data_IF_692115363008
#
_entry.id   IF_692115363008
#
_cell.length_a   1.000
_cell.length_b   1.000
_cell.length_c   1.000
_cell.angle_alpha   90.00
_cell.angle_beta   90.00
_cell.angle_gamma   90.00
#
_symmetry.space_group_name_H-M   'P 1'
#
loop_
_entity.id
_entity.type
_entity.pdbx_description
1 polymer ?
#
# COMPACT_ATOMS: atom_id res chain seq x y z
N UNK A 1 19.60 -8.28 -7.54
CA UNK A 1 18.76 -9.54 -7.94
C UNK A 1 17.86 -9.13 -9.55
N UNK A 2 17.00 -8.07 -9.62
CA UNK A 2 16.18 -7.76 -10.61
C UNK A 2 17.48 -7.69 -11.76
N UNK A 3 17.88 -6.79 -11.81
CA UNK A 3 19.54 -7.13 -13.22
C UNK A 3 19.48 -8.50 -13.65
N UNK A 4 19.99 -9.09 -12.30
CA UNK A 4 20.40 -10.60 -12.67
C UNK A 4 19.34 -11.97 -13.09
N UNK A 5 18.38 -11.84 -12.58
CA UNK A 5 17.08 -12.31 -13.41
C UNK A 5 16.57 -11.77 -14.64
N UNK A 6 16.96 -10.48 -14.73
CA UNK A 6 16.33 -10.15 -15.87
C UNK A 6 17.31 -10.65 -17.14
N UNK A 7 18.83 -10.63 -16.58
CA UNK A 7 19.64 -11.29 -17.89
C UNK A 7 19.90 -12.21 -17.55
N UNK A 8 19.20 -13.42 -16.68
CA UNK A 8 18.88 -15.09 -17.16
C UNK A 8 17.65 -15.15 -17.89
N UNK A 9 16.52 -14.64 -17.81
CA UNK A 9 15.62 -14.08 -18.56
C UNK A 9 15.50 -14.25 -20.07
N UNK A 10 16.61 -13.32 -20.36
CA UNK A 10 16.55 -12.74 -21.34
C UNK A 10 17.90 -13.39 -22.17
N UNK A 11 18.68 -13.91 -21.38
CA UNK A 11 19.56 -15.15 -22.33
C UNK A 11 19.00 -16.34 -22.43
N UNK A 12 18.19 -16.99 -21.76
CA UNK A 12 17.37 -18.05 -22.41
C UNK A 12 16.11 -17.66 -23.85
N UNK A 13 15.48 -16.61 -23.35
CA UNK A 13 14.72 -16.28 -24.27
C UNK A 13 15.41 -16.10 -25.49
N UNK A 14 16.25 -14.91 -25.53
CA UNK A 14 16.68 -14.97 -27.00
C UNK A 14 17.76 -16.46 -27.40
N UNK A 15 17.86 -17.37 -27.04
CA UNK A 15 18.01 -18.57 -27.28
C UNK A 15 17.06 -19.54 -27.73
N UNK A 16 15.82 -19.35 -27.25
CA UNK A 16 14.52 -19.81 -27.46
C UNK A 16 14.01 -18.99 -28.77
N UNK A 17 14.33 -17.85 -28.96
CA UNK A 17 13.31 -17.16 -30.06
C UNK A 17 13.94 -16.79 -30.90
N UNK A 18 15.09 -16.19 -31.00
CA UNK A 18 16.09 -16.03 -31.89
C UNK A 18 16.42 -14.17 -32.14
N UNK A 19 15.11 -13.35 -31.73
CA UNK A 19 14.73 -12.31 -31.71
C UNK A 19 14.58 -11.83 -30.36
N UNK A 20 15.71 -10.79 -30.36
CA UNK A 20 16.41 -9.87 -29.39
C UNK A 20 15.49 -9.42 -28.67
N UNK A 21 14.76 -8.30 -29.65
CA UNK A 21 14.10 -7.41 -29.05
C UNK A 21 12.58 -7.70 -27.79
N UNK A 22 12.06 -8.93 -28.84
CA UNK A 22 10.96 -9.19 -28.16
C UNK A 22 11.39 -9.86 -27.01
N UNK A 23 12.60 -11.04 -27.06
CA UNK A 23 13.29 -11.47 -25.95
C UNK A 23 13.25 -10.60 -24.49
N UNK A 24 14.26 -9.30 -24.74
CA UNK A 24 14.02 -8.57 -23.92
C UNK A 24 12.77 -7.71 -23.75
N UNK A 25 11.81 -7.38 -24.27
CA UNK A 25 10.52 -7.01 -23.74
C UNK A 25 9.83 -8.25 -22.94
N UNK A 26 9.97 -9.21 -23.21
CA UNK A 26 8.75 -10.52 -22.43
C UNK A 26 9.76 -11.14 -21.32
N UNK A 27 11.26 -10.78 -21.53
CA UNK A 27 12.16 -11.06 -20.26
C UNK A 27 11.62 -9.78 -18.95
N UNK A 28 11.51 -8.71 -19.72
CA UNK A 28 11.38 -7.64 -18.51
C UNK A 28 9.52 -7.42 -17.67
N UNK A 29 8.71 -7.90 -18.60
CA UNK A 29 7.21 -8.49 -18.03
C UNK A 29 7.61 -9.66 -16.82
N UNK A 30 8.11 -10.48 -17.04
CA UNK A 30 8.65 -12.01 -16.50
C UNK A 30 9.60 -11.26 -15.20
N UNK A 31 10.29 -10.78 -15.46
CA UNK A 31 11.49 -10.48 -14.29
C UNK A 31 9.95 -9.48 -13.13
N UNK A 32 9.60 -8.98 -13.07
CA UNK A 32 8.61 -7.94 -12.31
C UNK A 32 7.62 -8.68 -11.82
N UNK A 33 7.13 -9.96 -12.82
CA UNK A 33 5.79 -10.63 -12.15
C UNK A 33 6.44 -11.47 -11.14
N UNK A 34 7.89 -12.29 -11.39
CA UNK A 34 8.50 -13.34 -10.76
C UNK A 34 8.85 -11.95 -8.87
N UNK A 35 9.02 -10.96 -9.33
CA UNK A 35 9.85 -9.94 -8.58
C UNK A 35 8.17 -9.96 -7.06
N UNK A 36 7.62 -9.42 -7.96
CA UNK A 36 6.27 -9.23 -7.30
C UNK A 36 5.53 -10.18 -6.42
N UNK A 37 5.62 -11.24 -6.88
CA UNK A 37 4.73 -12.56 -6.34
C UNK A 37 6.24 -12.81 -5.80
N UNK A 38 7.58 -13.37 -5.84
CA UNK A 38 8.52 -13.59 -4.39
C UNK A 38 7.84 -12.48 -3.36
N UNK A 39 7.71 -11.24 -3.70
CA UNK A 39 7.51 -9.78 -2.68
C UNK A 39 6.66 -10.37 -1.76
N UNK A 40 5.11 -10.89 -2.83
CA UNK A 40 3.99 -11.22 -1.45
C UNK A 40 3.86 -12.54 -1.21
N UNK A 41 4.64 -13.51 -1.42
CA UNK A 41 5.69 -14.75 -0.91
C UNK A 41 6.30 -14.56 0.33
N UNK A 42 7.08 -13.59 0.19
CA UNK A 42 8.11 -13.05 0.90
C UNK A 42 7.14 -12.71 2.20
N UNK A 43 6.28 -11.88 2.02
CA UNK A 43 5.52 -10.84 3.19
C UNK A 43 4.47 -11.93 3.47
N UNK A 44 3.68 -13.10 2.67
CA UNK A 44 2.91 -13.94 3.52
C UNK A 44 3.44 -14.87 4.45
N UNK A 45 4.79 -15.25 3.98
CA UNK A 45 5.73 -16.57 4.81
C UNK A 45 6.05 -15.83 6.02
N UNK A 46 6.69 -14.42 6.19
CA UNK A 46 7.40 -13.83 7.51
C UNK A 46 6.62 -13.28 8.03
N UNK A 47 5.76 -12.46 7.23
CA UNK A 47 4.60 -11.35 8.24
C UNK A 47 3.48 -12.15 8.63
N UNK A 48 2.67 -13.27 7.44
CA UNK A 48 1.36 -13.60 7.35
C UNK A 48 0.31 -12.94 7.93
N UNK A 49 -0.53 -13.86 8.19
CA UNK A 49 -1.98 -13.74 8.78
C UNK A 49 -1.90 -14.04 10.11
N UNK A 50 -0.73 -14.04 10.77
CA UNK A 50 -0.76 -14.18 12.46
C UNK A 50 -0.57 -12.66 13.04
N UNK A 51 0.31 -12.06 12.07
CA UNK A 51 0.25 -10.81 12.48
C UNK A 51 -1.18 -10.02 13.54
N UNK A 52 -2.31 -10.13 12.31
CA UNK A 52 -3.67 -9.56 12.33
C UNK A 52 -3.63 -8.27 11.52
N UNK A 53 -4.58 -7.44 12.02
CA UNK A 53 -5.10 -6.13 11.67
C UNK A 53 -4.24 -4.92 12.16
N UNK A 54 -3.96 -5.76 13.74
CA UNK A 54 -3.18 -4.50 14.52
C UNK A 54 -2.48 -5.20 15.45
N UNK A 55 -1.41 -4.96 15.91
CA UNK A 55 -0.25 -6.02 16.58
C UNK A 55 1.20 -5.02 16.79
N UNK A 56 1.48 -5.16 18.31
CA UNK A 56 2.62 -4.44 18.87
C UNK A 56 3.85 -5.33 18.55
N UNK A 57 4.59 -5.23 18.40
CA UNK A 57 6.07 -5.73 18.71
C UNK A 57 7.59 -5.15 18.72
N UNK A 58 7.75 -5.56 20.04
CA UNK A 58 9.40 -4.82 20.34
C UNK A 58 10.35 -4.68 19.48
N UNK A 59 11.03 -3.64 19.67
CA UNK A 59 12.28 -3.70 18.61
C UNK A 59 12.77 -4.40 19.18
N UNK A 60 14.18 -5.29 18.42
CA UNK A 60 15.36 -6.06 18.59
C UNK A 60 14.47 -7.46 18.73
N UNK A 61 13.35 -7.96 18.78
CA UNK A 61 13.00 -9.27 18.04
C UNK A 61 12.97 -10.02 16.87
N UNK A 62 12.57 -10.56 16.78
CA UNK A 62 12.92 -11.65 15.74
C UNK A 62 11.96 -11.78 14.78
N UNK A 63 10.41 -11.22 15.81
CA UNK A 63 9.08 -10.53 14.68
C UNK A 63 9.36 -9.13 13.93
N UNK A 64 10.52 -8.21 14.56
CA UNK A 64 10.81 -7.08 14.26
C UNK A 64 11.60 -7.20 12.99
N UNK A 65 12.22 -8.17 13.11
CA UNK A 65 13.52 -8.35 12.50
C UNK A 65 13.12 -9.06 10.86
N UNK A 66 12.22 -10.01 10.97
CA UNK A 66 11.25 -10.41 9.78
C UNK A 66 10.18 -9.57 8.94
N UNK A 67 9.89 -8.42 9.86
CA UNK A 67 9.21 -7.70 8.99
C UNK A 67 9.62 -6.82 8.15
N UNK A 68 10.60 -5.81 8.95
CA UNK A 68 11.42 -4.76 8.06
C UNK A 68 12.46 -5.66 7.05
N UNK A 69 12.56 -6.86 7.31
CA UNK A 69 12.86 -7.33 6.15
C UNK A 69 12.25 -7.74 5.15
N UNK A 70 11.20 -8.09 5.34
CA UNK A 70 9.57 -8.52 4.31
C UNK A 70 9.79 -7.01 3.42
N UNK A 71 9.40 -5.84 4.47
CA UNK A 71 9.69 -4.34 3.98
C UNK A 71 10.30 -4.08 3.39
N UNK A 72 11.71 -4.49 3.45
CA UNK A 72 12.49 -3.99 2.42
C UNK A 72 12.67 -4.88 1.28
N UNK A 73 12.42 -6.51 1.31
CA UNK A 73 11.78 -6.76 0.03
C UNK A 73 10.67 -6.05 -0.99
N UNK A 74 9.70 -5.26 -0.34
CA UNK A 74 8.80 -4.97 -0.58
C UNK A 74 9.16 -3.53 -1.55
N UNK A 75 10.03 -2.17 -0.67
CA UNK A 75 10.45 -1.34 -1.46
C UNK A 75 11.38 -1.78 -2.70
N UNK A 76 12.35 -2.53 -1.91
CA UNK A 76 13.18 -2.96 -3.36
C UNK A 76 12.68 -3.77 -4.78
N UNK A 77 11.47 -4.21 -4.89
CA UNK A 77 10.80 -5.19 -5.52
C UNK A 77 9.50 -4.95 -6.44
N UNK A 78 8.66 -4.51 -5.15
CA UNK A 78 7.12 -4.32 -5.59
C UNK A 78 7.38 -2.12 -5.68
N UNK A 79 7.75 -1.90 -5.21
CA UNK A 79 7.10 -0.32 -5.37
C UNK A 79 7.24 -0.03 -6.81
N UNK A 80 8.11 -0.18 -7.36
CA UNK A 80 8.53 -0.06 -9.35
C UNK A 80 7.09 -0.37 -10.06
N UNK A 81 6.78 -1.77 -9.92
CA UNK A 81 5.40 -2.40 -10.23
C UNK A 81 4.16 -1.42 -9.87
N UNK A 82 4.00 -0.85 -9.15
CA UNK A 82 3.38 -0.56 -8.00
C UNK A 82 2.61 0.85 -8.37
N UNK A 83 3.94 0.93 -8.76
CA UNK A 83 3.78 3.18 -9.18
C UNK A 83 3.55 2.99 -10.40
N UNK A 84 4.03 1.90 -11.76
CA UNK A 84 3.06 2.23 -12.97
C UNK A 84 2.13 1.62 -13.05
N UNK A 85 1.73 0.60 -11.89
CA UNK A 85 0.17 0.13 -12.42
C UNK A 85 -1.00 1.09 -11.25
N UNK A 86 -0.31 2.25 -10.55
CA UNK A 86 -1.00 3.10 -9.78
C UNK A 86 -2.43 3.56 -10.30
N UNK A 87 -3.49 3.25 -9.83
CA UNK A 87 -4.77 3.79 -10.36
C UNK A 87 -5.18 2.57 -11.22
N UNK A 88 -4.62 1.21 -11.74
CA UNK A 88 -5.17 0.37 -11.81
C UNK A 88 -6.04 -0.53 -11.45
N UNK A 89 -6.73 -1.69 -12.11
CA UNK A 89 -7.13 -2.86 -10.97
C UNK A 89 -5.65 -3.73 -11.04
N UNK A 90 -5.18 -3.96 -11.81
CA UNK A 90 -3.83 -4.42 -11.72
C UNK A 90 -2.95 -4.48 -9.98
N UNK A 91 -2.87 -3.01 -9.81
CA UNK A 91 -2.54 -2.56 -8.60
C UNK A 91 -2.96 -2.98 -7.31
N UNK A 92 -4.56 -2.88 -7.49
CA UNK A 92 -5.44 -3.94 -6.57
C UNK A 92 -5.63 -5.03 -6.35
N UNK A 93 -5.26 -6.37 -7.50
CA UNK A 93 -5.00 -7.30 -7.05
C UNK A 93 -3.58 -7.56 -6.52
N UNK A 94 -2.65 -7.00 -6.63
CA UNK A 94 -1.27 -6.80 -6.18
C UNK A 94 -1.12 -6.79 -4.52
N UNK A 95 -2.12 -5.12 -4.20
CA UNK A 95 -2.72 -5.31 -3.06
C UNK A 95 -3.34 -6.52 -2.00
N UNK A 96 -4.50 -7.02 -2.93
CA UNK A 96 -5.00 -7.56 -2.33
C UNK A 96 -4.29 -9.30 -2.26
N UNK A 97 -3.56 -9.29 -2.60
CA UNK A 97 -2.33 -10.74 -2.62
C UNK A 97 -1.76 -10.04 -1.62
N UNK A 98 -1.56 -9.17 -0.58
CA UNK A 98 -0.58 -8.61 0.12
C UNK A 98 -1.73 -8.32 1.29
N UNK A 99 -2.96 -8.88 1.23
CA UNK A 99 -3.72 -8.78 2.50
C UNK A 99 -4.69 -7.42 2.81
N UNK A 100 -4.51 -6.75 1.90
CA UNK A 100 -5.23 -5.66 1.66
C UNK A 100 -6.92 -5.74 1.30
N UNK A 101 -8.23 -4.86 1.93
CA UNK A 101 -9.37 -5.30 1.76
C UNK A 101 -9.44 -4.16 0.78
N UNK A 102 -10.38 -4.40 -0.54
CA UNK A 102 -10.66 -3.59 -1.44
C UNK A 102 -11.91 -3.81 -1.85
N UNK A 103 -12.41 -2.92 -1.83
CA UNK A 103 -13.90 -3.04 -2.61
C UNK A 103 -13.59 -2.61 -3.85
N UNK A 104 -15.24 -2.79 -4.69
CA UNK A 104 -14.90 -2.45 -5.67
C UNK A 104 -15.40 -0.85 -6.67
N UNK A 105 -14.64 -0.67 -7.89
CA UNK A 105 -14.37 0.69 -8.37
C UNK A 105 -13.47 1.87 -7.41
N UNK A 106 -12.85 0.65 -6.56
CA UNK A 106 -11.80 2.11 -5.92
C UNK A 106 -10.38 2.06 -6.44
N UNK A 107 -9.99 3.44 -6.37
CA UNK A 107 -8.80 3.59 -7.14
C UNK A 107 -7.91 4.17 -5.61
N UNK A 108 -6.79 3.63 -6.07
CA UNK A 108 -5.30 4.00 -5.33
C UNK A 108 -3.95 4.58 -6.38
N UNK A 109 -3.75 5.81 -6.01
CA UNK A 109 -3.24 6.60 -6.86
C UNK A 109 -1.75 6.46 -6.59
N UNK A 110 -1.17 6.17 -5.22
CA UNK A 110 -0.28 5.97 -4.22
C UNK A 110 0.11 4.65 -3.51
N UNK A 111 -0.30 3.82 -4.14
CA UNK A 111 -0.09 2.11 -3.77
C UNK A 111 1.35 2.02 -3.21
N UNK A 112 2.31 2.55 -3.70
CA UNK A 112 4.00 2.72 -3.07
C UNK A 112 4.19 3.08 -1.86
N UNK A 113 3.17 3.68 -1.20
CA UNK A 113 4.03 4.33 0.21
C UNK A 113 3.70 3.56 1.45
N UNK A 114 2.99 2.53 1.99
CA UNK A 114 2.75 1.73 2.78
C UNK A 114 3.10 0.16 1.85
N UNK A 115 3.61 -0.34 2.98
CA UNK A 115 3.80 -1.63 3.52
C UNK A 115 2.73 -2.39 4.28
N UNK A 116 1.68 -2.27 5.44
CA UNK A 116 1.14 -3.15 5.99
C UNK A 116 -0.76 -2.96 5.24
N UNK A 117 -0.67 -3.52 4.21
CA UNK A 117 -1.57 -3.14 3.28
C UNK A 117 -3.04 -4.65 3.89
N UNK A 118 -2.20 -5.50 4.42
CA UNK A 118 -2.86 -6.21 5.74
C UNK A 118 -4.02 -5.70 6.87
N UNK A 119 -3.29 -4.24 6.94
CA UNK A 119 -4.06 -3.70 8.20
C UNK A 119 -4.75 -2.60 7.62
N UNK A 120 -5.30 -2.51 6.67
CA UNK A 120 -5.90 -1.48 6.15
C UNK A 120 -7.16 -2.17 4.77
N UNK A 121 -8.84 -1.45 5.24
CA UNK A 121 -9.46 -1.62 4.00
C UNK A 121 -10.18 -0.43 3.63
N UNK A 122 -10.28 -0.80 2.35
CA UNK A 122 -11.37 0.37 1.63
C UNK A 122 -12.54 -0.29 0.93
N UNK A 123 -13.65 0.73 1.37
CA UNK A 123 -14.56 0.17 0.50
C UNK A 123 -14.78 -0.27 -1.21
N UNK A 124 -16.02 0.64 -1.41
CA UNK A 124 -16.10 0.57 -2.97
C UNK A 124 -15.93 2.11 -2.93
N UNK A 125 -16.12 2.68 -4.37
CA UNK A 125 -15.86 3.92 -4.59
C UNK A 125 -15.36 4.45 -4.34
N UNK A 126 -14.21 4.20 -3.59
CA UNK A 126 -13.12 5.28 -2.70
C UNK A 126 -12.03 5.34 -3.92
N UNK A 127 -11.74 7.06 -3.71
CA UNK A 127 -10.89 7.64 -4.20
C UNK A 127 -9.71 8.12 -3.25
N UNK A 128 -8.57 7.20 -3.49
CA UNK A 128 -7.29 7.36 -2.01
C UNK A 128 -6.30 8.03 -3.52
N UNK A 129 -5.63 8.99 -2.76
CA UNK A 129 -4.50 9.84 -3.50
C UNK A 129 -3.68 10.36 -2.39
N UNK A 130 -3.87 10.41 -1.18
CA UNK A 130 -2.41 10.71 0.11
C UNK A 130 -2.24 9.45 0.80
N UNK A 131 -1.47 9.94 1.91
CA UNK A 131 0.05 9.52 2.36
C UNK A 131 -0.61 8.26 3.38
N UNK A 132 -0.32 7.37 3.36
CA UNK A 132 -1.39 6.20 4.25
C UNK A 132 -0.10 5.74 5.36
N UNK A 133 -0.23 5.66 6.60
CA UNK A 133 1.49 5.64 7.49
C UNK A 133 0.47 4.47 8.39
N UNK A 134 0.05 3.36 8.07
CA UNK A 134 -0.66 2.24 9.43
C UNK A 134 0.25 2.16 10.54
N UNK A 135 1.73 2.21 10.44
CA UNK A 135 2.08 1.75 11.45
C UNK A 135 3.36 3.30 12.36
N UNK A 136 3.28 3.19 13.79
CA UNK A 136 4.02 4.09 14.20
C UNK A 136 5.28 3.55 15.62
N UNK A 137 6.04 4.23 15.75
CA UNK A 137 7.34 3.84 16.36
C UNK A 137 7.69 4.57 17.81
N UNK A 138 7.25 3.46 18.64
CA UNK A 138 6.61 4.11 20.14
C UNK A 138 7.22 3.24 21.53
N UNK A 139 8.02 4.08 21.98
CA UNK A 139 8.43 3.34 22.92
C UNK A 139 9.19 2.40 22.35
N UNK A 140 10.01 2.24 21.95
CA UNK A 140 11.23 1.16 21.29
C UNK A 140 10.25 0.14 20.81
N UNK A 141 8.85 0.11 20.39
CA UNK A 141 7.73 -0.68 19.76
C UNK A 141 7.57 -0.34 18.33
N UNK A 142 7.21 -1.13 17.44
CA UNK A 142 6.57 -1.05 16.34
C UNK A 142 5.13 -1.42 17.16
N UNK A 143 4.05 -0.33 16.17
CA UNK A 143 2.72 -0.64 16.57
C UNK A 143 2.02 -0.40 14.87
N UNK A 144 1.33 -1.59 14.73
CA UNK A 144 0.64 -1.12 13.67
C UNK A 144 -0.95 -1.28 14.06
N UNK A 145 -1.90 -0.60 13.31
CA UNK A 145 -3.34 -0.67 13.75
C UNK A 145 -4.31 -0.50 12.53
N UNK A 146 -5.07 -0.85 12.51
CA UNK A 146 -6.22 -1.29 11.68
C UNK A 146 -6.62 0.36 11.40
N UNK A 147 -7.03 0.43 9.72
CA UNK A 147 -7.76 1.68 9.06
C UNK A 147 -8.75 1.12 8.10
N UNK A 148 -9.92 1.76 8.46
CA UNK A 148 -10.89 1.50 7.25
C UNK A 148 -11.18 2.55 6.87
N UNK A 149 -11.14 3.05 5.67
CA UNK A 149 -11.82 3.93 4.78
C UNK A 149 -12.82 3.18 4.05
N UNK A 150 -13.78 3.74 4.25
CA UNK A 150 -15.34 3.28 3.73
C UNK A 150 -16.14 3.85 2.51
N UNK A 151 -16.95 3.51 2.14
CA UNK A 151 -17.64 3.43 0.77
C UNK A 151 -17.60 5.07 0.61
N UNK A 152 -17.64 5.06 -1.03
CA UNK A 152 -17.51 6.21 -1.44
C UNK A 152 -16.53 7.32 -0.96
N UNK A 153 -15.28 7.12 0.01
CA UNK A 153 -14.24 8.44 0.82
C UNK A 153 -13.53 8.98 -0.05
N UNK A 154 -13.23 9.52 -0.06
CA UNK A 154 -11.97 10.70 -0.93
C UNK A 154 -10.99 10.94 -0.17
N UNK A 155 -10.20 10.69 0.20
CA UNK A 155 -8.49 10.93 0.12
C UNK A 155 -7.69 11.60 -0.32
N UNK A 156 -7.69 12.98 -0.50
CA UNK A 156 -6.60 13.60 -1.38
C UNK A 156 -5.82 13.83 -1.43
N UNK A 157 -4.79 14.34 -2.26
CA UNK A 157 -3.59 14.54 -2.66
C UNK A 157 -2.70 15.25 -1.77
N UNK A 158 -1.29 14.38 -1.27
CA UNK A 158 -1.14 14.91 -0.05
C UNK A 158 -2.12 14.81 1.75
N UNK A 159 -2.83 14.63 1.63
CA UNK A 159 -3.83 14.01 2.92
C UNK A 159 -2.75 13.21 3.31
N UNK A 160 -2.91 13.11 4.49
CA UNK A 160 -1.88 11.70 5.32
C UNK A 160 -3.33 10.89 6.42
N UNK A 161 -3.44 9.63 6.55
CA UNK A 161 -3.81 9.28 7.53
C UNK A 161 -3.20 7.72 7.97
N UNK A 162 -3.45 8.40 9.38
CA UNK A 162 -2.13 7.42 10.27
C UNK A 162 -3.25 6.01 10.70
N UNK A 163 -2.14 4.97 11.25
CA UNK A 163 -2.90 3.48 11.99
C UNK A 163 -3.94 3.73 12.82
N UNK A 164 -5.19 3.30 12.63
CA UNK A 164 -6.33 3.07 13.64
C UNK A 164 -7.31 3.72 13.35
N UNK A 165 -7.03 4.67 11.93
CA UNK A 165 -8.31 5.94 11.74
C UNK A 165 -9.45 5.27 10.89
N UNK A 166 -10.93 5.47 11.42
CA UNK A 166 -11.79 4.87 10.44
C UNK A 166 -12.54 6.15 9.82
N UNK A 167 -12.68 6.09 8.60
CA UNK A 167 -13.03 7.30 8.05
C UNK A 167 -14.51 6.59 7.66
N UNK A 168 -15.80 7.30 7.52
CA UNK A 168 -16.92 7.03 7.59
C UNK A 168 -17.21 7.54 6.29
N UNK A 169 -18.14 6.74 5.35
CA UNK A 169 -18.60 6.62 4.44
C UNK A 169 -19.07 8.09 4.11
N UNK A 170 -18.96 8.34 2.72
CA UNK A 170 -18.87 9.63 1.92
C UNK A 170 -18.19 10.70 2.61
N UNK A 171 -16.77 10.13 3.52
CA UNK A 171 -15.72 11.30 3.75
C UNK A 171 -14.93 11.61 2.74
N UNK A 172 -15.09 13.34 2.93
CA UNK A 172 -13.94 13.75 1.60
C UNK A 172 -12.67 14.23 2.47
N UNK A 173 -11.35 13.95 2.90
CA UNK A 173 -10.51 14.49 2.85
C UNK A 173 -9.56 15.19 2.16
N UNK A 174 -9.79 16.78 2.55
CA UNK A 174 -9.26 17.95 1.63
C UNK A 174 -7.71 18.19 1.46
N UNK A 175 -7.07 18.22 0.39
CA UNK A 175 -5.38 18.00 -0.23
C UNK A 175 -4.94 18.29 1.02
N UNK A 176 -3.38 17.66 1.73
CA UNK A 176 -2.57 17.83 2.63
C UNK A 176 -3.42 17.86 4.23
N UNK A 177 -4.63 18.00 4.36
CA UNK A 177 -4.90 17.23 5.39
C UNK A 177 -4.40 16.05 6.69
N UNK A 178 -4.42 16.62 7.70
CA UNK A 178 -3.75 15.00 8.15
C UNK A 178 -4.61 14.62 9.28
N UNK A 179 -5.66 13.24 9.27
CA UNK A 179 -5.92 12.55 10.28
C UNK A 179 -4.89 12.03 11.21
N UNK A 180 -5.12 12.23 12.15
CA UNK A 180 -4.54 11.68 13.02
C UNK A 180 -4.89 10.16 13.63
N UNK A 181 -3.90 9.58 14.40
CA UNK A 181 -3.90 8.15 14.93
C UNK A 181 -5.18 7.64 15.68
N UNK A 182 -6.02 6.62 15.39
CA UNK A 182 -7.17 6.23 15.79
C UNK A 182 -8.61 7.50 16.07
N UNK A 183 -8.24 8.13 14.92
CA UNK A 183 -9.32 9.31 14.88
C UNK A 183 -10.55 8.73 14.15
N UNK A 184 -11.87 9.23 14.52
CA UNK A 184 -13.37 8.57 13.94
C UNK A 184 -13.45 9.81 12.95
N UNK A 185 -13.46 10.03 11.72
CA UNK A 185 -14.31 10.61 11.11
C UNK A 185 -15.82 10.68 10.51
N UNK A 186 -16.44 11.14 11.11
CA UNK A 186 -17.58 11.13 10.90
C UNK A 186 -18.11 11.69 9.36
N UNK A 187 -19.20 11.23 8.57
CA UNK A 187 -19.62 11.93 7.37
C UNK A 187 -19.20 13.11 7.09
N UNK A 188 -18.04 13.72 6.30
CA UNK A 188 -17.76 15.38 6.50
C UNK A 188 -16.96 15.37 5.32
N UNK A 189 -16.81 16.53 5.12
CA UNK A 189 -14.88 17.33 4.86
C UNK A 189 -14.68 17.69 5.75
N UNK A 190 -13.26 17.40 5.70
CA UNK A 190 -12.13 17.34 6.22
C UNK A 190 -11.17 18.14 5.88
N UNK A 191 -10.15 19.10 6.37
CA UNK A 191 -9.32 20.27 6.52
C UNK A 191 -8.22 19.98 7.08
N UNK A 192 -7.29 20.82 7.12
CA UNK A 192 -6.16 21.18 7.97
C UNK A 192 -5.24 19.57 8.74
N UNK A 193 -4.40 20.14 9.84
CA UNK A 193 -3.94 19.25 10.53
C UNK A 193 -3.58 19.74 11.64
N UNK A 194 -4.48 19.06 12.81
CA UNK A 194 -4.99 17.93 12.57
C UNK A 194 -6.28 17.85 11.42
N UNK A 195 -7.01 16.76 11.23
CA UNK A 195 -7.89 17.40 10.33
C UNK A 195 -9.60 17.69 10.78
N UNK A 196 -10.02 18.93 10.78
CA UNK A 196 -11.19 18.94 11.64
C UNK A 196 -12.23 19.46 10.42
N UNK A 197 -13.30 19.34 10.56
CA UNK A 197 -14.95 19.62 9.25
C UNK A 197 -14.75 21.08 8.75
N UNK A 198 -15.07 20.87 7.87
CA UNK A 198 -14.69 22.25 6.85
C UNK A 198 -16.53 23.12 7.56
N UNK A 199 -16.42 23.82 7.83
CA UNK A 199 -17.89 24.55 7.92
C UNK A 199 -18.39 25.21 6.58
N UNK A 200 -19.46 25.46 5.83
CA UNK A 200 -19.88 26.34 4.61
C UNK A 200 -19.61 27.08 4.39
N UNK A 201 -19.55 28.19 5.43
CA UNK A 201 -18.39 29.52 5.46
C UNK A 201 -17.41 28.98 4.48
N UNK A 202 -16.22 28.51 4.39
CA UNK A 202 -14.79 27.88 4.11
C UNK A 202 -14.93 27.61 2.99
N UNK A 203 -15.92 27.10 2.26
CA UNK A 203 -16.09 26.51 1.27
C UNK A 203 -16.97 27.41 -0.16
N UNK A 204 -16.68 29.42 0.51
CA UNK A 204 -16.88 29.92 -0.40
C UNK A 204 -15.54 30.93 -0.73
#
# INVERSE_FOLDING_TARGET
AGVMLYAILYTILLRLSGHPIVSAFIALILAEVILVVHCVATKKLLVGSKWGSAHSTPFWSWRHFTYFFAQDCFFAWCRWPLRTLAGTVLANIILRWMGCRIGKRTILTSPMQAFDWHAVSFGSDCIVAGVLQFHTLENITLKVKRTDIRDGSAVNFGATVMGGAVIEPETTLLPLSMVLKEMHLPTATYEGSPAEVVTEDQIR
#
